data_IF_607249616958
#
_entry.id   IF_607249616958
#
_cell.length_a   1.000
_cell.length_b   1.000
_cell.length_c   1.000
_cell.angle_alpha   90.00
_cell.angle_beta   90.00
_cell.angle_gamma   90.00
#
_symmetry.space_group_name_H-M   'P 1'
#
loop_
_entity.id
_entity.type
_entity.pdbx_description
1 polymer ?
#
# COMPACT_ATOMS: atom_id res chain seq x y z
N UNK A 1 -11.17 3.96 10.71
CA UNK A 1 -10.55 2.95 11.56
C UNK A 1 -10.53 3.11 13.00
N UNK A 2 -9.84 4.27 13.43
CA UNK A 2 -9.56 4.05 15.24
C UNK A 2 -11.31 4.94 15.86
N UNK A 3 -11.64 5.72 15.23
CA UNK A 3 -13.30 6.53 15.62
C UNK A 3 -14.26 4.76 15.66
N UNK A 4 -14.05 4.77 14.74
CA UNK A 4 -14.94 2.72 14.35
C UNK A 4 -14.72 1.29 14.93
N UNK A 5 -13.58 1.95 15.64
CA UNK A 5 -13.29 0.80 16.56
C UNK A 5 -13.64 1.00 17.99
N UNK A 6 -13.87 2.17 18.79
CA UNK A 6 -14.64 2.55 19.39
C UNK A 6 -13.46 3.01 20.28
N UNK A 7 -12.22 3.54 19.91
CA UNK A 7 -11.49 4.82 20.68
C UNK A 7 -11.93 6.16 20.73
N UNK A 8 -11.97 6.51 21.54
CA UNK A 8 -11.85 7.77 22.27
C UNK A 8 -11.70 9.20 21.15
N UNK A 9 -12.39 10.19 20.88
CA UNK A 9 -12.34 11.48 20.41
C UNK A 9 -11.10 12.31 20.80
N UNK A 10 -10.69 12.01 22.01
CA UNK A 10 -9.13 12.48 22.65
C UNK A 10 -8.00 11.65 22.01
N UNK A 11 -8.00 10.40 21.25
CA UNK A 11 -6.87 9.82 21.28
C UNK A 11 -6.25 9.88 19.16
N UNK A 12 -5.32 10.70 19.37
CA UNK A 12 -5.10 11.10 18.12
C UNK A 12 -4.57 9.94 17.12
N UNK A 13 -4.67 9.83 15.86
CA UNK A 13 -4.13 8.92 15.19
C UNK A 13 -3.77 9.36 13.43
N UNK A 14 -2.60 9.13 13.05
CA UNK A 14 -1.98 9.25 11.74
C UNK A 14 -1.61 8.26 11.33
N UNK A 15 -2.06 8.25 9.40
CA UNK A 15 -1.38 7.08 8.83
C UNK A 15 -0.04 7.13 8.63
N UNK A 16 0.89 6.12 8.80
CA UNK A 16 2.22 6.30 8.14
C UNK A 16 2.46 5.09 6.76
N UNK A 17 3.04 5.50 5.81
CA UNK A 17 3.26 4.91 4.26
C UNK A 17 4.84 4.63 4.69
N UNK A 18 5.12 3.50 4.54
CA UNK A 18 6.63 3.02 4.13
C UNK A 18 6.78 1.54 2.82
N UNK A 19 6.27 1.55 2.05
CA UNK A 19 6.04 0.29 1.69
C UNK A 19 5.87 -0.88 1.98
N UNK A 20 6.72 -1.87 1.89
CA UNK A 20 6.65 -3.41 2.95
C UNK A 20 6.43 -3.16 4.28
N UNK A 21 7.50 -2.52 4.64
CA UNK A 21 7.33 -1.78 6.14
C UNK A 21 6.66 -0.75 6.90
N UNK A 22 5.59 -0.79 6.16
CA UNK A 22 5.10 0.44 6.59
C UNK A 22 4.64 0.32 8.26
N UNK A 23 3.98 -1.15 8.71
CA UNK A 23 3.52 -1.73 9.91
C UNK A 23 5.08 -1.48 10.76
N UNK A 24 6.30 -1.59 10.28
CA UNK A 24 7.04 -1.96 10.99
C UNK A 24 7.28 -0.29 11.77
N UNK A 25 7.57 0.50 10.39
CA UNK A 25 7.32 2.34 10.71
C UNK A 25 6.64 2.86 11.73
N UNK A 26 5.29 1.74 11.84
CA UNK A 26 4.01 2.67 12.74
C UNK A 26 4.79 2.09 14.03
N UNK A 27 5.00 0.62 14.72
CA UNK A 27 5.95 0.62 15.20
C UNK A 27 6.75 1.34 16.04
N UNK A 28 8.01 2.03 15.06
CA UNK A 28 8.71 2.40 15.57
C UNK A 28 8.35 4.17 15.85
N UNK A 29 7.49 4.39 15.02
CA UNK A 29 7.21 5.63 15.61
C UNK A 29 6.15 6.22 17.08
N UNK A 30 5.82 4.73 17.18
CA UNK A 30 4.84 4.19 18.47
C UNK A 30 6.15 4.35 19.48
N UNK A 31 7.10 3.70 19.37
CA UNK A 31 8.21 3.09 19.91
C UNK A 31 8.87 4.71 20.55
N UNK A 32 9.26 5.56 19.42
CA UNK A 32 10.18 7.05 19.46
C UNK A 32 8.88 7.54 20.24
N UNK A 33 7.88 7.55 20.26
CA UNK A 33 6.88 8.45 21.22
C UNK A 33 6.75 8.21 22.20
N UNK A 34 6.73 7.02 22.95
CA UNK A 34 7.05 6.98 23.95
C UNK A 34 8.39 7.24 24.50
N UNK A 35 9.59 6.56 23.94
CA UNK A 35 10.68 7.09 24.60
C UNK A 35 10.94 8.12 24.70
N UNK A 36 10.16 9.15 23.68
CA UNK A 36 10.40 10.76 23.96
C UNK A 36 9.47 11.55 25.05
N UNK A 37 9.50 10.36 25.74
CA UNK A 37 7.97 11.21 26.75
C UNK A 37 6.53 11.80 26.24
N UNK A 38 6.36 11.85 25.25
CA UNK A 38 5.21 12.22 24.53
C UNK A 38 3.89 11.66 24.90
N UNK A 39 4.19 10.46 24.90
CA UNK A 39 3.02 9.38 25.32
C UNK A 39 3.52 8.18 26.04
N UNK A 40 2.63 8.10 26.50
CA UNK A 40 2.60 6.16 27.50
C UNK A 40 2.26 5.52 27.44
N UNK A 41 1.37 5.88 26.22
CA UNK A 41 0.33 4.14 25.40
C UNK A 41 0.05 4.67 24.14
N UNK A 42 0.12 3.97 22.96
CA UNK A 42 0.30 3.95 21.75
C UNK A 42 0.11 2.59 21.13
N UNK A 43 -1.23 2.74 20.24
CA UNK A 43 -1.85 1.38 19.93
C UNK A 43 -0.88 1.78 17.92
N UNK A 44 -0.18 0.57 17.82
CA UNK A 44 0.80 0.68 16.10
C UNK A 44 0.10 -0.48 15.75
N UNK A 45 -0.23 -0.40 14.44
CA UNK A 45 -0.40 -1.90 13.14
C UNK A 45 -0.23 -1.29 12.08
N UNK A 46 -0.85 -2.06 11.14
CA UNK A 46 -1.01 -1.82 9.53
C UNK A 46 -2.44 -2.28 9.28
N UNK A 47 -3.11 -2.09 7.93
CA UNK A 47 -3.96 -2.67 7.38
C UNK A 47 -3.72 -2.49 5.84
N UNK A 48 -3.74 -3.34 5.15
CA UNK A 48 -3.77 -3.34 3.42
C UNK A 48 -5.06 -3.83 2.91
N UNK A 49 -5.23 -3.53 1.61
CA UNK A 49 -6.42 -3.75 0.94
C UNK A 49 -6.70 -4.17 -0.59
N UNK A 50 -5.91 -5.34 -1.02
CA UNK A 50 -5.73 -5.20 -2.62
C UNK A 50 -7.24 -5.74 -3.45
N UNK A 51 -8.02 -5.81 -2.99
CA UNK A 51 -9.40 -5.90 -4.08
C UNK A 51 -9.65 -4.56 -4.72
N UNK A 52 -9.66 -3.32 -3.68
CA UNK A 52 -10.30 -2.41 -4.81
C UNK A 52 -8.62 -1.14 -4.40
N UNK A 53 -8.19 -1.52 -5.72
CA UNK A 53 -6.59 -0.45 -6.39
C UNK A 53 -7.72 0.57 -7.17
N UNK A 54 -7.82 1.72 -6.82
CA UNK A 54 -8.26 2.99 -7.54
C UNK A 54 -7.84 3.07 -8.57
N UNK A 55 -8.37 3.17 -9.65
CA UNK A 55 -8.38 3.24 -11.30
C UNK A 55 -8.49 5.19 -10.97
N UNK A 56 -7.05 5.02 -11.72
CA UNK A 56 -6.58 6.88 -11.35
C UNK A 56 -7.10 7.35 -13.47
N UNK A 57 -7.29 8.53 -13.29
CA UNK A 57 -7.19 9.37 -14.80
C UNK A 57 -6.04 9.31 -15.16
N UNK A 58 -5.61 9.90 -16.44
CA UNK A 58 -4.43 9.77 -16.93
C UNK A 58 -3.23 10.84 -16.53
N UNK A 59 -2.27 11.06 -16.23
CA UNK A 59 -1.63 12.08 -15.11
C UNK A 59 -1.85 13.15 -16.41
N UNK A 60 -1.94 12.93 -17.91
CA UNK A 60 -2.34 14.26 -18.84
C UNK A 60 -3.58 14.89 -18.60
N UNK A 61 -4.73 13.73 -18.05
CA UNK A 61 -6.12 14.49 -17.80
C UNK A 61 -6.55 15.11 -16.09
N UNK A 62 -5.40 14.58 -15.47
CA UNK A 62 -5.47 15.15 -13.80
C UNK A 62 -4.53 16.73 -13.69
N UNK A 63 -4.11 16.70 -14.87
CA UNK A 63 -2.76 17.94 -14.80
C UNK A 63 -4.09 19.16 -15.73
N UNK A 64 -4.74 18.84 -16.64
CA UNK A 64 -5.42 19.52 -16.84
C UNK A 64 -6.84 20.05 -16.03
N UNK A 65 -7.60 19.13 -16.05
CA UNK A 65 -8.38 19.48 -14.85
C UNK A 65 -8.03 20.05 -13.60
N UNK A 66 -6.44 20.54 -13.19
CA UNK A 66 -6.53 20.98 -12.15
C UNK A 66 -5.76 22.43 -12.67
N UNK A 67 -5.52 22.39 -14.11
CA UNK A 67 -5.71 24.09 -14.65
C UNK A 67 -6.95 24.43 -15.37
N UNK A 68 -7.61 23.69 -15.30
CA UNK A 68 -8.95 24.14 -15.31
C UNK A 68 -9.37 24.91 -14.12
N UNK A 69 -9.10 24.34 -12.91
CA UNK A 69 -10.21 24.81 -11.78
C UNK A 69 -8.95 26.50 -11.33
N UNK A 70 -7.78 26.01 -11.83
CA UNK A 70 -6.78 27.30 -11.65
C UNK A 70 -7.03 28.27 -12.71
N UNK A 71 -7.67 28.36 -14.04
CA UNK A 71 -8.27 29.15 -14.95
C UNK A 71 -9.53 30.39 -14.45
N UNK A 72 -8.94 31.91 -14.17
CA UNK A 72 -9.82 32.25 -13.84
C UNK A 72 -11.01 32.92 -14.84
N UNK A 73 -10.53 33.72 -16.49
CA UNK A 73 -11.00 34.04 -17.30
C UNK A 73 -11.89 32.90 -18.01
N UNK A 74 -12.83 33.30 -18.64
CA UNK A 74 -13.78 32.21 -19.37
C UNK A 74 -13.10 32.01 -20.88
N UNK A 75 -11.99 33.03 -21.29
CA UNK A 75 -11.05 32.42 -22.77
C UNK A 75 -9.87 31.23 -22.33
N UNK A 76 -9.46 31.51 -20.80
CA UNK A 76 -8.12 30.79 -20.19
C UNK A 76 -9.03 28.97 -20.14
N UNK A 77 -10.01 29.13 -19.67
CA UNK A 77 -11.07 27.82 -19.23
C UNK A 77 -11.07 27.45 -20.92
N UNK A 78 -11.76 27.79 -21.77
CA UNK A 78 -12.23 27.57 -23.48
C UNK A 78 -10.56 27.00 -24.10
N UNK A 79 -9.70 27.56 -23.88
CA UNK A 79 -7.88 27.24 -24.14
C UNK A 79 -7.94 25.59 -23.53
N UNK A 80 -8.13 25.65 -21.84
CA UNK A 80 -8.06 24.29 -21.47
C UNK A 80 -8.63 23.75 -22.24
N UNK A 81 -10.12 23.45 -22.05
CA UNK A 81 -11.05 22.92 -22.55
C UNK A 81 -10.76 22.05 -23.90
N UNK A 82 -10.13 22.88 -25.10
CA UNK A 82 -9.66 22.83 -26.39
C UNK A 82 -8.68 21.67 -26.59
N UNK A 83 -7.83 21.53 -25.22
CA UNK A 83 -6.51 20.77 -25.75
C UNK A 83 -6.79 19.39 -24.78
N UNK A 84 -8.14 18.89 -24.73
CA UNK A 84 -8.50 17.85 -24.10
C UNK A 84 -8.84 17.03 -25.34
N UNK A 85 -7.75 15.94 -25.41
CA UNK A 85 -8.12 14.69 -26.34
C UNK A 85 -8.86 13.26 -26.37
N UNK A 86 -8.81 12.96 -27.11
CA UNK A 86 -9.87 11.53 -26.77
C UNK A 86 -9.02 10.47 -26.05
N UNK A 87 -7.27 10.52 -26.05
CA UNK A 87 -6.47 9.57 -25.44
C UNK A 87 -6.16 10.20 -23.73
N UNK A 88 -6.89 10.91 -23.62
CA UNK A 88 -6.60 11.80 -22.03
C UNK A 88 -7.94 10.83 -21.02
N UNK A 89 -9.29 10.27 -21.81
CA UNK A 89 -10.18 9.20 -20.66
C UNK A 89 -9.41 7.98 -20.94
N UNK A 90 -8.27 7.78 -21.59
CA UNK A 90 -7.91 5.95 -21.43
C UNK A 90 -7.26 5.87 -19.62
N UNK A 91 -8.12 5.24 -19.08
CA UNK A 91 -7.59 5.13 -17.46
C UNK A 91 -6.10 4.38 -17.20
N UNK A 92 -5.30 5.45 -16.72
CA UNK A 92 -4.11 4.55 -16.47
C UNK A 92 -4.04 3.61 -15.22
N UNK A 93 -4.01 2.13 -15.97
CA UNK A 93 -4.05 1.03 -14.99
C UNK A 93 -3.27 1.13 -14.00
N UNK A 94 -3.06 0.92 -12.17
CA UNK A 94 -2.39 0.72 -11.54
C UNK A 94 -1.34 -0.36 -12.20
N UNK A 95 -0.19 0.44 -12.06
CA UNK A 95 1.28 -0.21 -12.47
C UNK A 95 1.70 -1.06 -11.14
N UNK A 96 1.50 -2.07 -10.83
CA UNK A 96 2.15 -3.11 -9.72
C UNK A 96 3.73 -2.99 -9.90
N UNK A 97 4.04 -2.55 -10.71
CA UNK A 97 5.70 -2.07 -10.66
C UNK A 97 6.08 -0.68 -10.46
N UNK A 98 6.94 -0.75 -9.48
CA UNK A 98 7.61 0.14 -8.89
C UNK A 98 7.96 1.56 -9.58
N UNK A 99 7.82 3.00 -9.24
CA UNK A 99 7.61 4.04 -9.99
C UNK A 99 9.00 4.61 -10.49
N UNK A 100 10.18 3.81 -9.38
CA UNK A 100 11.30 4.59 -9.60
C UNK A 100 12.06 3.80 -10.39
N UNK A 101 11.84 2.77 -10.36
CA UNK A 101 12.66 1.47 -10.92
C UNK A 101 12.13 0.86 -12.56
N UNK A 102 10.32 1.24 -12.46
CA UNK A 102 9.58 0.94 -13.87
C UNK A 102 9.61 -0.91 -13.48
N UNK A 103 10.10 -1.67 -12.83
CA UNK A 103 10.42 -3.21 -12.55
C UNK A 103 9.32 -3.27 -11.81
N UNK A 104 8.95 -4.73 -11.81
CA UNK A 104 7.60 -5.30 -10.67
C UNK A 104 8.53 -6.09 -9.68
N UNK A 105 7.75 -6.11 -8.66
CA UNK A 105 8.71 -6.87 -7.37
C UNK A 105 9.31 -8.18 -7.91
N UNK A 106 8.28 -9.09 -8.66
CA UNK A 106 8.53 -10.34 -9.41
C UNK A 106 9.70 -10.61 -10.01
N UNK A 107 9.87 -9.46 -10.89
CA UNK A 107 11.05 -9.35 -12.00
C UNK A 107 12.52 -8.63 -11.44
N UNK A 108 12.67 -8.03 -9.68
CA UNK A 108 13.63 -7.89 -9.41
C UNK A 108 13.96 -8.79 -8.41
N UNK A 109 13.01 -9.78 -7.74
CA UNK A 109 13.55 -10.51 -7.13
C UNK A 109 14.06 -11.76 -7.80
N UNK A 110 13.15 -11.96 -9.13
CA UNK A 110 13.80 -12.76 -10.55
C UNK A 110 15.42 -12.58 -10.63
N UNK A 111 15.79 -11.37 -10.94
CA UNK A 111 16.97 -10.87 -10.84
C UNK A 111 17.76 -10.89 -9.95
N UNK A 112 17.41 -10.84 -8.38
CA UNK A 112 18.20 -10.46 -7.52
C UNK A 112 18.67 -12.26 -7.20
N UNK A 113 17.93 -13.12 -7.48
CA UNK A 113 17.93 -14.84 -7.09
C UNK A 113 19.03 -15.00 -8.32
N UNK A 114 19.22 -14.55 -9.69
CA UNK A 114 20.31 -14.92 -10.56
C UNK A 114 21.32 -14.00 -10.34
N UNK A 115 21.63 -13.04 -9.46
CA UNK A 115 22.62 -12.09 -9.09
C UNK A 115 23.39 -13.49 -7.94
N UNK A 116 22.43 -13.67 -7.19
CA UNK A 116 23.04 -15.13 -6.44
C UNK A 116 22.80 -16.37 -6.90
N UNK A 117 22.96 -16.31 -7.78
CA UNK A 117 22.82 -17.84 -8.05
C UNK A 117 22.08 -19.25 -7.33
N UNK A 118 21.00 -18.61 -6.74
CA UNK A 118 19.89 -19.48 -6.24
C UNK A 118 18.75 -19.83 -7.39
N UNK A 119 18.87 -21.14 -7.18
CA UNK A 119 18.25 -22.22 -8.38
C UNK A 119 16.98 -22.26 -8.30
N UNK A 120 16.28 -22.51 -9.41
CA UNK A 120 14.74 -22.87 -9.26
C UNK A 120 14.54 -24.26 -7.93
N UNK A 121 15.48 -24.64 -8.09
CA UNK A 121 15.15 -26.03 -7.39
C UNK A 121 15.31 -25.51 -5.48
N UNK A 122 16.17 -24.57 -5.43
CA UNK A 122 16.39 -24.06 -3.77
C UNK A 122 15.24 -23.21 -3.39
N UNK A 123 14.58 -22.78 -4.51
CA UNK A 123 13.46 -21.68 -4.16
C UNK A 123 11.94 -22.43 -3.78
N UNK A 124 12.24 -23.61 -4.74
CA UNK A 124 10.90 -24.19 -5.17
C UNK A 124 10.94 -25.57 -3.40
N UNK A 125 12.23 -25.67 -3.21
CA UNK A 125 12.20 -26.32 -1.12
C UNK A 125 12.10 -25.36 -0.75
N UNK A 126 12.27 -24.30 -0.66
CA UNK A 126 12.20 -23.30 0.13
C UNK A 126 10.59 -22.78 0.68
N UNK A 127 9.87 -22.88 -0.71
CA UNK A 127 8.54 -22.52 -0.81
C UNK A 127 7.83 -23.59 0.03
N UNK A 128 7.94 -24.54 -0.72
CA UNK A 128 7.41 -25.97 -0.21
C UNK A 128 7.74 -26.35 1.71
N UNK A 129 8.53 -26.19 1.77
CA UNK A 129 8.71 -25.68 3.62
C UNK A 129 7.91 -24.87 3.62
N UNK A 130 8.33 -23.86 3.89
CA UNK A 130 7.70 -22.39 3.92
C UNK A 130 6.32 -22.94 4.08
N UNK A 131 5.02 -23.44 3.17
CA UNK A 131 3.77 -23.90 3.35
C UNK A 131 3.60 -25.11 4.37
N UNK A 132 4.50 -25.98 4.20
CA UNK A 132 4.45 -27.58 5.26
C UNK A 132 4.28 -26.70 6.61
N UNK A 133 5.13 -25.97 6.93
CA UNK A 133 5.70 -25.28 8.37
C UNK A 133 4.64 -24.83 8.58
N UNK A 134 3.49 -23.83 7.85
CA UNK A 134 2.64 -23.24 8.49
C UNK A 134 1.58 -23.69 8.27
N UNK A 135 0.92 -24.64 7.70
CA UNK A 135 0.16 -25.83 7.75
C UNK A 135 0.15 -26.45 9.29
N UNK A 136 1.80 -27.05 9.41
CA UNK A 136 1.57 -28.03 11.04
C UNK A 136 1.59 -27.05 11.92
N UNK A 137 2.01 -25.73 11.76
CA UNK A 137 1.89 -24.55 12.62
C UNK A 137 0.44 -24.63 13.11
N UNK A 138 -0.26 -24.40 12.04
CA UNK A 138 -1.72 -24.09 12.02
C UNK A 138 -2.89 -24.99 12.85
N UNK A 139 -2.70 -26.75 12.50
CA UNK A 139 -3.21 -27.73 12.76
C UNK A 139 -2.18 -27.48 14.32
N UNK A 140 -1.43 -27.33 14.73
CA UNK A 140 -0.67 -27.39 16.01
C UNK A 140 -1.45 -26.03 17.43
N UNK A 141 -2.20 -25.24 16.54
CA UNK A 141 -2.48 -23.86 16.86
C UNK A 141 -1.38 -23.15 17.54
N UNK A 142 -0.59 -22.86 16.79
CA UNK A 142 0.40 -21.96 16.99
C UNK A 142 0.20 -20.66 16.56
N UNK A 143 -0.53 -20.18 15.55
CA UNK A 143 -1.26 -19.07 14.61
C UNK A 143 -2.07 -18.37 16.47
N UNK A 144 -1.60 -18.01 17.31
CA UNK A 144 -2.17 -17.65 18.28
C UNK A 144 -2.60 -15.78 17.91
N UNK A 145 -2.28 -15.54 17.24
CA UNK A 145 -2.20 -14.01 16.37
C UNK A 145 -3.37 -13.66 15.84
N UNK A 146 -3.65 -14.57 15.13
CA UNK A 146 -4.65 -14.82 14.00
C UNK A 146 -6.19 -14.81 15.10
N UNK A 147 -6.88 -13.22 15.03
CA UNK A 147 -8.41 -13.01 15.85
C UNK A 147 -9.58 -13.53 14.55
N UNK A 148 -10.62 -14.53 15.19
CA UNK A 148 -11.67 -14.36 14.13
C UNK A 148 -12.49 -13.33 13.86
N UNK A 149 -12.35 -12.91 12.70
CA UNK A 149 -13.29 -12.07 12.35
C UNK A 149 -14.68 -12.18 11.77
N UNK A 150 -16.12 -11.52 12.00
CA UNK A 150 -16.98 -11.60 11.14
C UNK A 150 -17.04 -11.10 10.32
N UNK A 151 -17.47 -11.54 8.91
CA UNK A 151 -17.42 -10.84 8.14
C UNK A 151 -19.22 -10.03 7.73
N UNK A 152 -19.62 -9.32 7.47
CA UNK A 152 -20.72 -9.07 7.10
C UNK A 152 -21.41 -9.57 6.01
N UNK A 153 -22.37 -10.28 5.63
CA UNK A 153 -22.65 -10.92 4.66
C UNK A 153 -24.29 -9.88 3.89
#
# INVERSE_FOLDING_TARGET
AALGAGFSDKTPAHTVTMACISSNQAMTTAFGLIASGQCEVVVAGGVEFMSDVPIRHSRKMRKTMLSLNKAKSLGQRLSVISRIRPDYFAPELPAVAEFSTSETMGHSADRLAAAFAVSRAEQDEYALRSHTLAKKAQDAGHLSDVIPYKVPG
#
